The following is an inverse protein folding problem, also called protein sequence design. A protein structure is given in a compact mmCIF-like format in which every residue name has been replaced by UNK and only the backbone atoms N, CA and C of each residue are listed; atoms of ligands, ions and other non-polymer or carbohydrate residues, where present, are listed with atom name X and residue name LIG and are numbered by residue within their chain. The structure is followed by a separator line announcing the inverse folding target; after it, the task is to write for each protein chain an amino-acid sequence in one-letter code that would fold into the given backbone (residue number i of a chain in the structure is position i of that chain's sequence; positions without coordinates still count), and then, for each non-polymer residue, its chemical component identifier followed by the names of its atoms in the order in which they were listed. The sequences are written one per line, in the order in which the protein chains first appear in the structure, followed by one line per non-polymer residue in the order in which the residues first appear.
data_IF_859165200540
#
_entry.id   IF_859165200540
#
_cell.length_a   1.000
_cell.length_b   1.000
_cell.length_c   1.000
_cell.angle_alpha   90.00
_cell.angle_beta   90.00
_cell.angle_gamma   90.00
#
_symmetry.space_group_name_H-M   'P 1'
#
loop_
_entity.id
_entity.type
_entity.pdbx_description
1 polymer ?
#
# COMPACT_ATOMS: atom_id res chain seq x y z
N UNK A 1 9.15 -12.62 9.80
CA UNK A 1 7.51 -11.37 9.96
C UNK A 1 6.86 -12.96 10.61
N UNK A 2 5.49 -12.34 11.03
CA UNK A 2 4.50 -13.43 11.83
C UNK A 2 3.40 -12.82 11.30
N UNK A 3 2.52 -13.34 10.21
CA UNK A 3 1.26 -12.87 9.92
C UNK A 3 0.40 -13.54 10.89
N UNK A 4 -0.56 -13.20 11.42
CA UNK A 4 -1.82 -13.39 12.56
C UNK A 4 -2.79 -14.87 11.77
N UNK A 5 -2.61 -15.96 11.74
CA UNK A 5 -3.95 -16.88 11.17
C UNK A 5 -5.24 -16.65 11.35
N UNK A 6 -5.49 -15.98 12.59
CA UNK A 6 -6.65 -15.56 13.10
C UNK A 6 -7.36 -14.54 12.70
N UNK A 7 -6.11 -13.50 11.75
CA UNK A 7 -6.51 -11.81 11.71
C UNK A 7 -5.42 -11.42 10.51
N UNK A 8 -5.07 -11.79 9.71
CA UNK A 8 -4.08 -11.41 8.52
C UNK A 8 -4.26 -9.92 8.61
N UNK A 9 -3.00 -9.39 8.09
CA UNK A 9 -3.35 -7.85 7.81
C UNK A 9 -3.63 -7.98 5.83
N UNK A 10 -4.38 -7.05 6.13
CA UNK A 10 -5.29 -6.54 4.74
C UNK A 10 -4.60 -5.41 4.08
N UNK A 11 -4.17 -6.16 2.68
CA UNK A 11 -3.18 -5.07 2.01
C UNK A 11 -4.12 -4.36 0.86
N UNK A 12 -4.36 -3.27 0.97
CA UNK A 12 -4.84 -2.26 -0.23
C UNK A 12 -4.68 -2.81 -1.66
N UNK A 13 -4.58 -2.84 -2.43
CA UNK A 13 -3.96 -2.91 -3.69
C UNK A 13 -4.72 -1.99 -5.00
N UNK A 14 -4.00 -0.93 -4.96
CA UNK A 14 -4.72 0.19 -5.92
C UNK A 14 -4.10 0.51 -7.49
N UNK A 15 -4.86 -0.02 -8.24
CA UNK A 15 -4.20 0.27 -9.79
C UNK A 15 -5.23 0.25 -11.00
N UNK A 16 -5.09 1.38 -11.61
CA UNK A 16 -5.91 1.43 -12.74
C UNK A 16 -5.94 0.39 -13.66
N UNK A 17 -4.53 -0.57 -13.66
CA UNK A 17 -4.43 -1.69 -15.17
C UNK A 17 -4.35 -2.84 -13.98
N UNK A 18 -5.35 -3.68 -14.59
CA UNK A 18 -5.96 -4.94 -13.64
C UNK A 18 -4.51 -5.65 -13.96
N UNK A 19 -3.43 -6.10 -14.98
CA UNK A 19 -2.37 -6.86 -14.95
C UNK A 19 -1.31 -6.38 -13.78
N UNK A 20 -0.77 -4.89 -13.66
CA UNK A 20 -0.37 -4.73 -12.35
C UNK A 20 -0.88 -4.87 -11.15
N UNK A 21 -2.17 -4.52 -10.83
CA UNK A 21 -3.28 -5.42 -10.07
C UNK A 21 -2.76 -6.68 -9.46
N UNK A 22 -2.86 -7.89 -10.23
CA UNK A 22 -3.24 -8.82 -10.07
C UNK A 22 -1.88 -9.41 -10.16
N UNK A 23 -0.15 -8.65 -10.62
CA UNK A 23 1.27 -8.67 -10.38
C UNK A 23 1.49 -8.35 -8.74
N UNK A 24 0.53 -7.24 -8.41
CA UNK A 24 0.86 -6.98 -7.02
C UNK A 24 0.47 -8.22 -6.21
N UNK A 25 -0.95 -8.35 -6.31
CA UNK A 25 -1.86 -9.29 -5.58
C UNK A 25 -1.09 -10.99 -5.49
N UNK A 26 -0.29 -11.56 -6.57
CA UNK A 26 -0.19 -12.48 -6.45
C UNK A 26 1.79 -12.67 -6.19
N UNK A 27 2.29 -11.48 -5.81
CA UNK A 27 3.34 -11.14 -4.84
C UNK A 27 2.82 -11.58 -3.21
N UNK A 28 1.79 -11.15 -2.39
CA UNK A 28 1.82 -10.72 -1.38
C UNK A 28 0.63 -11.95 -1.33
N UNK A 29 -0.05 -12.00 -2.03
CA UNK A 29 -1.35 -13.31 -0.96
C UNK A 29 -0.18 -14.29 -0.39
N UNK A 30 0.21 -15.06 -1.00
CA UNK A 30 0.64 -16.24 -1.18
C UNK A 30 1.67 -16.09 0.52
N UNK A 31 2.04 -15.22 0.81
CA UNK A 31 2.53 -14.87 1.91
C UNK A 31 1.81 -14.79 3.18
N UNK A 32 0.43 -15.10 3.22
CA UNK A 32 -0.91 -14.96 3.79
C UNK A 32 -1.24 -14.07 3.99
N UNK A 33 -1.03 -12.75 3.30
CA UNK A 33 -1.91 -11.26 3.56
C UNK A 33 -3.33 -11.28 2.95
N UNK A 34 -4.26 -10.74 3.42
CA UNK A 34 -5.67 -10.20 2.84
C UNK A 34 -5.26 -9.32 1.54
N UNK A 35 -5.88 -9.52 0.41
CA UNK A 35 -5.83 -8.57 -0.12
C UNK A 35 -7.27 -8.09 -0.86
N UNK A 36 -7.39 -6.39 -0.87
CA UNK A 36 -8.65 -5.62 -1.17
C UNK A 36 -8.13 -5.04 -2.55
N UNK A 37 -8.75 -5.22 -3.87
CA UNK A 37 -8.36 -4.57 -4.54
C UNK A 37 -9.71 -3.02 -4.99
N UNK A 38 -8.45 -2.19 -5.44
CA UNK A 38 -9.43 -0.73 -6.47
C UNK A 38 -8.49 -0.78 -7.48
N UNK A 39 -9.81 0.02 -8.73
CA UNK A 39 -9.34 0.11 -9.98
C UNK A 39 -9.09 1.74 -10.22
N UNK A 40 -9.48 2.44 -9.05
CA UNK A 40 -9.07 4.13 -8.72
C UNK A 40 -9.32 4.97 -7.50
N UNK A 41 -8.45 5.68 -7.08
CA UNK A 41 -8.21 6.13 -5.99
C UNK A 41 -9.86 6.35 -5.00
N UNK A 42 -10.82 6.76 -5.93
CA UNK A 42 -12.30 7.23 -5.33
C UNK A 42 -12.41 5.58 -4.74
N UNK A 43 -12.22 4.74 -5.32
CA UNK A 43 -12.38 2.85 -4.46
C UNK A 43 -11.69 3.02 -3.56
N UNK A 44 -10.26 3.36 -3.63
CA UNK A 44 -9.73 2.98 -2.67
C UNK A 44 -9.92 3.86 -1.16
N UNK A 45 -10.36 4.67 -0.96
CA UNK A 45 -10.35 5.93 0.09
C UNK A 45 -12.15 5.51 0.20
N UNK A 46 -12.72 4.77 -0.21
CA UNK A 46 -14.08 4.26 0.29
C UNK A 46 -13.82 2.89 0.83
N UNK A 47 -12.92 2.11 0.07
CA UNK A 47 -12.29 0.96 1.13
C UNK A 47 -11.85 0.75 1.99
N UNK A 48 -11.31 2.19 2.29
CA UNK A 48 -10.54 2.36 3.65
C UNK A 48 -11.30 2.98 4.35
N UNK A 49 -12.64 3.37 4.35
CA UNK A 49 -13.85 3.91 5.18
C UNK A 49 -14.94 2.97 5.86
N UNK A 50 -14.78 1.48 4.98
CA UNK A 50 -15.95 0.46 5.36
C UNK A 50 -14.87 -1.15 6.07
N UNK A 51 -13.50 -0.66 5.25
CA UNK A 51 -12.96 -2.23 5.47
C UNK A 51 -11.89 -2.06 6.45
N UNK A 52 -11.29 -2.93 7.24
CA UNK A 52 -9.56 -2.40 8.35
C UNK A 52 -8.80 -3.24 7.32
N UNK A 53 -8.57 -1.70 6.93
CA UNK A 53 -6.92 -2.04 5.61
C UNK A 53 -5.50 -1.79 6.56
N UNK A 54 -4.77 -2.30 6.77
CA UNK A 54 -3.70 -2.35 7.42
C UNK A 54 -2.44 -1.79 6.46
N UNK A 55 -2.01 -1.36 5.18
CA UNK A 55 -1.56 -1.11 4.11
C UNK A 55 -1.97 -0.97 2.89
N UNK A 56 -1.58 0.24 2.17
CA UNK A 56 -1.81 0.23 1.10
C UNK A 56 -1.06 0.65 0.15
N UNK A 57 -1.06 -0.27 -0.95
CA UNK A 57 -0.17 0.11 -2.26
C UNK A 57 -0.57 1.04 -3.33
N UNK A 58 -0.26 1.70 -3.84
CA UNK A 58 -1.13 2.79 -4.60
C UNK A 58 -0.28 3.43 -6.13
N UNK A 59 -0.89 2.85 -6.95
CA UNK A 59 -0.36 3.56 -7.83
C UNK A 59 -0.46 4.95 -8.70
N UNK A 60 0.88 5.56 -9.06
CA UNK A 60 0.75 6.83 -8.90
C UNK A 60 -0.30 7.41 -9.91
N UNK A 61 0.15 7.12 -11.09
CA UNK A 61 -0.84 7.50 -12.04
C UNK A 61 -2.03 7.18 -12.58
N UNK A 62 -2.82 7.65 -11.96
CA UNK A 62 -4.37 7.37 -12.10
C UNK A 62 -5.46 8.01 -12.88
N UNK A 63 -6.40 7.63 -13.71
CA UNK A 63 -7.12 9.05 -14.16
C UNK A 63 -7.75 9.57 -12.91
N UNK A 64 -8.65 10.47 -12.70
CA UNK A 64 -8.98 11.71 -11.58
C UNK A 64 -8.38 11.48 -10.63
N UNK A 65 -7.52 10.77 -10.25
CA UNK A 65 -7.17 11.15 -8.54
C UNK A 65 -5.97 9.76 -8.42
N UNK A 66 -4.52 11.04 -8.39
CA UNK A 66 -3.27 10.26 -8.40
C UNK A 66 -3.09 9.03 -7.49
N UNK A 67 -2.14 8.37 -7.21
CA UNK A 67 -1.48 7.65 -6.06
C UNK A 67 -1.40 8.51 -5.15
N UNK A 68 -0.54 9.99 -4.99
CA UNK A 68 -0.76 10.61 -3.88
C UNK A 68 -1.67 11.40 -3.32
N UNK A 69 -2.46 11.84 -4.31
CA UNK A 69 -3.87 12.75 -3.87
C UNK A 69 -4.71 11.55 -3.38
N UNK A 70 -4.61 10.27 -3.61
CA UNK A 70 -5.32 8.97 -2.73
C UNK A 70 -4.89 9.02 -1.46
N UNK A 71 -3.35 8.98 -1.22
CA UNK A 71 -2.55 8.72 -0.16
C UNK A 71 -2.85 10.03 1.00
N UNK A 72 -3.22 11.14 0.49
CA UNK A 72 -3.61 12.28 1.28
C UNK A 72 -4.61 11.77 2.19
N UNK A 73 -5.75 11.84 1.23
CA UNK A 73 -6.85 11.44 1.88
C UNK A 73 -7.12 10.41 2.48
N UNK A 74 -6.54 8.88 2.41
CA UNK A 74 -6.32 8.30 3.02
C UNK A 74 -5.74 8.45 4.49
N UNK A 75 -5.22 9.21 4.36
CA UNK A 75 -4.50 9.33 5.83
C UNK A 75 -5.50 10.46 6.79
N UNK A 76 -5.87 11.10 5.96
CA UNK A 76 -7.05 12.07 6.91
C UNK A 76 -7.82 10.98 7.62
N UNK A 77 -8.22 10.11 6.93
CA UNK A 77 -9.36 9.09 7.42
C UNK A 77 -8.55 7.95 8.30
N UNK A 78 -7.19 7.40 8.13
CA UNK A 78 -6.35 6.75 9.20
C UNK A 78 -4.90 7.15 8.68
N UNK A 79 -4.43 7.98 9.91
CA UNK A 79 -3.30 8.59 10.12
C UNK A 79 -2.07 7.61 9.86
N UNK A 80 -2.61 6.38 10.72
CA UNK A 80 -1.03 5.38 10.51
C UNK A 80 -1.17 4.84 9.41
N UNK A 81 -1.85 4.68 8.87
CA UNK A 81 -1.85 3.66 7.94
C UNK A 81 -0.97 3.83 7.05
N UNK A 82 0.18 3.18 7.28
CA UNK A 82 1.30 2.93 6.04
C UNK A 82 1.12 2.81 4.32
N UNK A 83 1.28 3.85 3.61
CA UNK A 83 1.13 3.89 2.04
C UNK A 83 2.05 3.98 1.63
N UNK A 84 2.10 2.95 0.44
CA UNK A 84 3.58 3.30 -0.19
C UNK A 84 3.03 3.07 -2.23
N UNK A 85 3.59 4.39 -2.48
CA UNK A 85 3.30 4.42 -4.30
C UNK A 85 3.98 3.42 -4.53
N UNK A 86 4.03 3.16 -5.99
CA UNK A 86 4.35 2.06 -7.41
C UNK A 86 4.00 2.97 -8.14
N UNK A 87 5.23 3.33 -8.84
CA UNK A 87 5.61 4.23 -9.83
C UNK A 87 6.25 3.84 -11.12
N UNK A 88 6.06 3.78 -12.32
CA UNK A 88 7.23 4.05 -13.24
C UNK A 88 7.76 4.91 -13.48
N UNK A 89 7.61 6.35 -12.68
CA UNK A 89 8.67 7.19 -13.15
C UNK A 89 8.80 8.11 -11.75
N UNK A 90 9.75 7.18 -11.06
CA UNK A 90 10.39 7.64 -10.00
C UNK A 90 11.05 9.08 -10.13
N UNK A 91 10.94 9.79 -10.10
CA UNK A 91 12.02 11.27 -10.27
C UNK A 91 12.23 11.44 -8.87
N UNK A 92 13.19 12.82 -8.57
CA UNK A 92 13.46 13.03 -7.60
C UNK A 92 12.35 14.16 -6.84
N UNK A 93 11.51 14.53 -8.03
CA UNK A 93 10.19 15.98 -7.33
C UNK A 93 9.16 14.50 -6.86
N UNK A 94 9.18 13.37 -7.34
CA UNK A 94 8.30 12.34 -7.07
C UNK A 94 8.73 12.20 -5.29
N UNK A 95 9.65 11.52 -5.40
CA UNK A 95 10.25 11.25 -4.08
C UNK A 95 10.11 12.43 -3.04
N UNK A 96 10.39 13.74 -3.47
CA UNK A 96 10.05 14.53 -2.31
C UNK A 96 8.73 14.92 -2.39
N UNK A 97 8.05 14.81 -2.85
CA UNK A 97 6.47 14.68 -2.80
C UNK A 97 5.69 14.02 -2.07
N UNK A 98 6.48 12.43 -2.08
CA UNK A 98 6.19 11.39 -1.29
C UNK A 98 6.58 11.89 -0.06
N UNK A 99 7.68 12.25 0.52
CA UNK A 99 8.26 12.20 1.60
C UNK A 99 7.47 13.70 2.37
N UNK A 100 7.21 14.28 1.62
CA UNK A 100 5.90 15.28 2.49
C UNK A 100 5.23 14.60 2.88
N UNK A 101 4.40 13.95 2.04
CA UNK A 101 2.82 13.40 2.47
C UNK A 101 2.54 12.11 3.28
N UNK A 102 4.16 11.89 3.97
CA UNK A 102 4.40 11.45 4.67
C UNK A 102 4.02 9.33 3.79
N UNK A 103 4.35 9.15 3.13
CA UNK A 103 4.80 7.74 2.40
C UNK A 103 5.34 7.17 2.69
N UNK A 104 5.20 5.83 3.05
CA UNK A 104 6.07 5.18 3.44
C UNK A 104 7.58 4.62 2.66
N UNK A 105 6.92 4.12 1.41
CA UNK A 105 7.80 4.22 0.50
C UNK A 105 7.53 4.52 -0.84
N UNK A 106 8.50 4.27 -1.96
CA UNK A 106 8.34 4.42 -3.19
C UNK A 106 8.81 3.09 -4.24
N UNK A 107 8.03 2.80 -4.62
CA UNK A 107 8.67 1.67 -5.19
C UNK A 107 8.45 1.63 -6.84
N UNK A 108 9.84 1.58 -7.64
CA UNK A 108 9.46 1.21 -9.12
C UNK A 108 9.03 0.34 -9.79
N UNK A 109 8.47 0.46 -10.49
CA UNK A 109 7.66 -0.07 -11.92
C UNK A 109 9.13 -0.30 -12.72
N UNK A 110 9.18 -1.88 -13.29
CA UNK A 110 8.51 -3.12 -12.94
C UNK A 110 8.54 -3.84 -11.78
N UNK A 111 7.76 -4.04 -10.99
CA UNK A 111 7.60 -4.41 -9.32
C UNK A 111 8.71 -5.93 -9.46
N UNK A 112 9.07 -5.93 -8.71
CA UNK A 112 10.13 -6.80 -8.09
C UNK A 112 9.52 -7.25 -6.73
N UNK A 113 9.52 -8.63 -6.86
CA UNK A 113 9.00 -9.65 -5.90
C UNK A 113 9.44 -9.27 -4.23
N UNK A 114 10.85 -9.39 -4.38
CA UNK A 114 11.35 -9.37 -3.65
C UNK A 114 11.42 -7.74 -2.87
N UNK A 115 11.20 -6.79 -3.53
CA UNK A 115 11.52 -5.48 -3.10
C UNK A 115 10.10 -5.34 -2.29
N UNK A 116 9.03 -5.84 -3.24
CA UNK A 116 7.51 -5.47 -2.31
C UNK A 116 7.38 -5.85 -1.45
N UNK A 117 8.06 -7.55 -1.14
CA UNK A 117 7.85 -7.84 0.17
C UNK A 117 8.60 -7.61 1.52
N UNK A 118 10.09 -6.96 0.61
CA UNK A 118 10.69 -6.42 2.14
C UNK A 118 10.43 -5.04 2.40
N UNK A 119 9.34 -4.29 1.26
CA UNK A 119 9.28 -2.95 1.82
C UNK A 119 7.65 -3.34 2.30
N UNK A 120 6.65 -4.28 2.37
CA UNK A 120 5.35 -4.43 2.79
C UNK A 120 5.75 -4.88 4.28
N UNK A 121 6.68 -5.47 4.47
CA UNK A 121 6.63 -6.30 6.19
C UNK A 121 7.93 -5.60 6.93
N UNK A 122 8.47 -4.93 6.07
CA UNK A 122 9.02 -3.67 7.09
C UNK A 122 8.05 -2.78 7.31
N UNK A 123 6.83 -1.83 6.65
CA UNK A 123 5.92 -0.95 6.80
C UNK A 123 4.84 -2.00 7.93
N UNK A 124 4.74 -3.25 7.62
CA UNK A 124 3.67 -3.38 9.08
C UNK A 124 4.61 -3.63 10.19
N UNK A 125 5.95 -3.89 10.12
CA UNK A 125 6.36 -4.23 11.49
C UNK A 125 6.65 -2.99 12.08
N UNK A 126 7.09 -2.18 11.41
CA UNK A 126 7.15 -0.59 12.36
C UNK A 126 5.89 -0.24 12.56
N UNK A 127 4.43 -0.19 11.60
CA UNK A 127 3.34 0.34 12.63
C UNK A 127 2.69 -0.68 13.51
N UNK A 128 2.94 -2.17 12.95
CA UNK A 128 1.85 -2.80 13.78
C UNK A 128 3.38 -4.27 14.66
N UNK A 129 4.68 -3.62 14.32
CA UNK A 129 5.06 -4.76 15.15
C UNK A 129 5.17 -4.56 16.80
N UNK A 130 5.55 -3.44 17.37
CA UNK A 130 5.34 -3.14 18.68
C UNK A 130 3.96 -3.83 19.47
N UNK A 131 2.58 -4.20 19.16
CA UNK A 131 1.58 -4.57 19.28
C UNK A 131 2.12 -6.01 19.21
N UNK A 132 2.56 -6.85 18.64
CA UNK A 132 3.00 -7.79 19.02
C UNK A 132 4.09 -8.56 19.97
N UNK A 133 5.08 -7.74 19.48
CA UNK A 133 6.55 -7.59 20.38
C UNK A 133 5.73 -7.43 22.01
N UNK A 134 5.16 -6.58 22.14
CA UNK A 134 4.69 -6.21 23.63
C UNK A 134 4.11 -7.60 24.91
N UNK A 135 3.91 -9.10 23.82
CA UNK A 135 3.64 -10.11 24.34
C UNK A 135 5.21 -10.72 25.17
#
# INVERSE_FOLDING_TARGET
MVVSRLDPYSILITDDDGGCREALRSIVEPEGFRTLLASSGEEAVDIVREERVHLALLDMHMPTMTGLETLQLMRQINAVLPCILVTADATEGLMRQALSAHAYSVIAKPVSKNVVLYTVVRALMRVYGNQQGAR
#
